data_IF_347558499256
#
_entry.id   IF_347558499256
#
_cell.length_a   1.000
_cell.length_b   1.000
_cell.length_c   1.000
_cell.angle_alpha   90.00
_cell.angle_beta   90.00
_cell.angle_gamma   90.00
#
_symmetry.space_group_name_H-M   'P 1'
#
loop_
_entity.id
_entity.type
_entity.pdbx_description
1 polymer ?
#
# COMPACT_ATOMS: atom_id res chain seq x y z
N UNK A 1 10.93 -5.76 -14.21
CA UNK A 1 10.50 -5.80 -15.56
C UNK A 1 8.92 -6.10 -15.93
N UNK A 2 8.78 -5.24 -17.02
CA UNK A 2 7.54 -4.87 -17.24
C UNK A 2 7.12 -5.62 -18.62
N UNK A 3 5.69 -5.99 -18.25
CA UNK A 3 4.75 -6.57 -19.20
C UNK A 3 4.29 -5.17 -20.46
N UNK A 4 4.04 -5.47 -22.02
CA UNK A 4 3.67 -4.25 -22.43
C UNK A 4 3.05 -4.99 -23.30
N UNK A 5 1.87 -5.21 -22.66
CA UNK A 5 0.19 -6.06 -22.73
C UNK A 5 -0.75 -4.36 -23.68
N UNK A 6 -1.04 -4.09 -24.70
CA UNK A 6 -1.66 -3.41 -25.19
C UNK A 6 -3.36 -3.57 -24.53
N UNK A 7 -3.87 -2.35 -24.06
CA UNK A 7 -5.42 -2.33 -23.93
C UNK A 7 -5.53 -2.91 -22.73
N UNK A 8 -5.17 -3.14 -21.72
CA UNK A 8 -5.25 -3.26 -20.15
C UNK A 8 -6.32 -2.10 -20.39
N UNK A 9 -7.79 -2.61 -20.12
CA UNK A 9 -8.98 -1.68 -19.32
C UNK A 9 -8.86 -1.75 -17.61
N UNK A 10 -8.77 -2.84 -16.91
CA UNK A 10 -8.54 -3.11 -15.33
C UNK A 10 -7.58 -3.93 -15.30
N UNK A 11 -6.99 -3.50 -13.47
CA UNK A 11 -5.92 -3.83 -13.19
C UNK A 11 -6.62 -4.17 -11.53
N UNK A 12 -6.93 -5.30 -11.03
CA UNK A 12 -6.70 -5.63 -9.68
C UNK A 12 -5.58 -6.39 -8.89
N UNK A 13 -5.25 -5.23 -8.33
CA UNK A 13 -3.88 -5.68 -7.42
C UNK A 13 -4.29 -6.57 -6.15
N UNK A 14 -4.19 -7.73 -6.05
CA UNK A 14 -4.89 -8.25 -5.07
C UNK A 14 -3.33 -8.33 -4.06
N UNK A 15 -3.47 -8.01 -2.79
CA UNK A 15 -2.84 -7.82 -1.29
C UNK A 15 -2.07 -6.72 -1.42
N UNK A 16 -2.00 -6.07 -0.38
CA UNK A 16 -0.84 -4.96 -0.25
C UNK A 16 0.58 -5.35 -0.68
N UNK A 17 1.07 -4.48 -2.00
CA UNK A 17 2.10 -4.09 -2.71
C UNK A 17 3.25 -3.76 -1.88
N UNK A 18 4.44 -4.14 -2.02
CA UNK A 18 5.52 -3.80 -1.48
C UNK A 18 5.78 -2.36 -0.80
N UNK A 19 5.45 -1.65 -2.05
CA UNK A 19 5.34 -0.07 -1.81
C UNK A 19 4.44 0.64 -2.72
N UNK A 20 3.75 2.24 -2.96
CA UNK A 20 3.22 2.70 -2.95
C UNK A 20 3.40 2.63 -4.58
N UNK A 21 4.81 2.88 -4.94
CA UNK A 21 5.51 3.26 -6.31
C UNK A 21 5.30 2.09 -6.96
N UNK A 22 5.25 0.77 -6.25
CA UNK A 22 5.33 -0.66 -7.17
C UNK A 22 3.70 -0.84 -7.52
N UNK A 23 2.56 -0.28 -6.59
CA UNK A 23 0.89 -0.46 -6.99
C UNK A 23 1.19 0.76 -8.37
N UNK A 24 2.36 2.02 -8.33
CA UNK A 24 1.91 3.03 -9.32
C UNK A 24 2.39 2.31 -10.48
N UNK A 25 3.62 1.49 -10.51
CA UNK A 25 4.06 1.34 -11.80
C UNK A 25 3.16 -0.41 -12.55
N UNK A 26 2.43 -1.02 -11.34
CA UNK A 26 1.10 -1.92 -11.80
C UNK A 26 0.24 -1.17 -12.47
N UNK A 27 -0.21 0.27 -11.88
CA UNK A 27 -1.75 0.43 -12.39
C UNK A 27 -1.43 1.10 -13.67
N UNK A 28 0.15 2.11 -13.96
CA UNK A 28 0.28 2.32 -15.28
C UNK A 28 0.46 1.78 -16.36
N UNK A 29 0.02 0.19 -16.02
CA UNK A 29 -0.15 -0.76 -17.05
C UNK A 29 -1.71 -0.42 -17.73
N UNK A 30 -2.72 0.09 -16.80
CA UNK A 30 -4.36 0.24 -17.68
C UNK A 30 -3.75 1.71 -18.37
N UNK A 31 -4.85 1.70 -19.03
CA UNK A 31 -5.25 3.38 -20.30
C UNK A 31 -3.59 3.74 -20.79
N UNK A 32 -3.03 3.03 -21.30
CA UNK A 32 -1.45 3.11 -21.98
C UNK A 32 -2.09 3.77 -23.37
N UNK A 33 -3.18 4.01 -23.66
CA UNK A 33 -3.54 5.06 -25.34
C UNK A 33 -4.56 5.90 -24.43
N UNK A 34 -5.29 6.62 -25.69
CA UNK A 34 -6.39 7.46 -25.28
C UNK A 34 -7.57 6.31 -24.68
N UNK A 35 -7.66 7.28 -23.09
CA UNK A 35 -8.41 6.25 -22.91
C UNK A 35 -8.77 6.82 -21.27
N UNK A 36 -9.68 5.49 -20.24
CA UNK A 36 -9.54 6.21 -19.26
C UNK A 36 -9.36 4.19 -18.62
N UNK A 37 -8.83 4.13 -17.30
CA UNK A 37 -8.05 2.52 -16.98
C UNK A 37 -8.45 2.77 -15.53
N UNK A 38 -9.16 1.25 -14.91
CA UNK A 38 -9.17 0.86 -13.73
C UNK A 38 -8.12 0.58 -12.90
N UNK A 39 -7.94 0.75 -11.68
CA UNK A 39 -6.60 -0.16 -10.86
C UNK A 39 -7.43 0.17 -9.33
N UNK A 40 -7.77 -0.83 -9.08
CA UNK A 40 -8.55 -1.70 -7.62
C UNK A 40 -7.57 -2.47 -7.25
N UNK A 41 -7.64 -1.84 -5.81
CA UNK A 41 -6.74 -2.33 -4.68
C UNK A 41 -7.78 -3.38 -3.62
N UNK A 42 -7.30 -4.61 -3.68
CA UNK A 42 -7.58 -5.42 -2.86
C UNK A 42 -6.93 -5.40 -1.42
N UNK A 43 -7.01 -5.10 -0.57
CA UNK A 43 -6.45 -5.35 0.81
C UNK A 43 -7.25 -5.94 2.17
N UNK A 44 -6.49 -6.41 3.10
CA UNK A 44 -7.13 -7.02 3.94
C UNK A 44 -6.75 -5.52 5.08
N UNK A 45 -8.56 -5.59 5.72
CA UNK A 45 -8.40 -4.22 7.02
C UNK A 45 -7.09 -4.31 7.84
N UNK A 46 -6.38 -4.98 8.13
CA UNK A 46 -5.43 -5.34 8.67
C UNK A 46 -4.09 -4.30 8.22
N UNK A 47 -3.93 -4.81 7.27
CA UNK A 47 -3.32 -3.59 6.05
C UNK A 47 -3.16 -2.10 6.92
N UNK A 48 -4.14 -1.51 7.22
CA UNK A 48 -4.78 -0.12 7.45
C UNK A 48 -4.85 0.21 8.39
N UNK A 49 -5.39 -0.85 9.70
CA UNK A 49 -5.50 -0.73 10.83
C UNK A 49 -4.29 -0.27 11.77
N UNK A 50 -3.61 0.63 11.84
CA UNK A 50 -2.70 1.07 12.65
C UNK A 50 -3.19 0.94 14.10
N UNK A 51 -3.18 0.15 14.93
CA UNK A 51 -3.64 0.40 16.52
C UNK A 51 -2.91 1.13 17.44
N UNK A 52 -3.34 2.88 17.23
CA UNK A 52 -2.63 3.92 17.83
C UNK A 52 -2.65 3.64 19.05
N UNK A 53 -3.48 2.51 20.12
CA UNK A 53 -2.79 2.49 21.33
C UNK A 53 -1.61 1.37 21.23
N UNK A 54 -1.36 0.71 20.39
CA UNK A 54 0.27 -0.25 20.48
C UNK A 54 1.08 1.01 20.61
N UNK A 55 0.92 2.04 19.86
CA UNK A 55 2.15 3.13 19.87
C UNK A 55 2.12 3.72 21.27
N UNK A 56 0.56 4.01 21.80
CA UNK A 56 0.84 4.49 23.16
C UNK A 56 1.47 4.39 23.97
N UNK A 57 1.39 2.71 23.74
CA UNK A 57 2.11 1.91 25.11
C UNK A 57 3.73 1.82 25.05
N UNK A 58 4.09 2.12 23.59
CA UNK A 58 5.42 1.42 23.15
C UNK A 58 6.36 3.15 23.24
N UNK A 59 5.72 4.44 23.62
CA UNK A 59 6.61 5.76 23.94
C UNK A 59 6.19 5.26 25.51
N UNK A 60 4.87 4.97 26.42
CA UNK A 60 4.76 5.11 27.93
C UNK A 60 5.68 4.02 28.15
N UNK A 61 6.42 2.88 28.02
CA UNK A 61 7.34 1.88 27.42
C UNK A 61 9.15 2.82 27.42
N UNK A 62 8.82 3.26 26.56
CA UNK A 62 10.19 3.67 25.73
C UNK A 62 10.58 5.03 26.93
N UNK A 63 9.63 5.95 27.78
CA UNK A 63 9.45 6.98 28.69
C UNK A 63 9.87 6.56 29.61
N UNK A 64 9.14 5.80 30.60
CA UNK A 64 9.78 4.79 31.76
C UNK A 64 11.05 4.36 31.77
N UNK A 65 11.86 3.68 30.48
CA UNK A 65 12.97 3.12 30.77
C UNK A 65 14.08 4.54 30.26
N UNK A 66 13.76 5.44 29.95
CA UNK A 66 14.58 7.42 30.03
C UNK A 66 14.43 7.38 31.26
N UNK A 67 13.47 7.48 32.36
CA UNK A 67 13.79 8.26 33.44
C UNK A 67 13.59 7.02 34.97
N UNK A 68 14.64 5.94 34.22
CA UNK A 68 14.76 4.53 35.19
C UNK A 68 16.64 4.45 34.74
N UNK A 69 17.45 5.44 34.35
CA UNK A 69 18.81 5.47 34.08
C UNK A 69 19.05 6.49 34.58
#
# INVERSE_FOLDING_TARGET
>A
MGCNIPDIDVIVQWKLPSSVSSFIQRAGRAARGPGSGLAVLLVEKSAYNIDLTMLQDQNQKRRKRLYES
#
